data_IF_537755992105
#
_entry.id   IF_537755992105
#
_cell.length_a   1.000
_cell.length_b   1.000
_cell.length_c   1.000
_cell.angle_alpha   90.00
_cell.angle_beta   90.00
_cell.angle_gamma   90.00
#
_symmetry.space_group_name_H-M   'P 1'
#
loop_
_entity.id
_entity.type
_entity.pdbx_description
1 polymer ?
#
# COMPACT_ATOMS: atom_id res chain seq x y z
N UNK A 1 -8.31 21.70 -20.85
CA UNK A 1 -9.57 20.78 -20.34
C UNK A 1 -9.70 19.61 -19.72
N UNK A 2 -8.40 18.58 -19.42
CA UNK A 2 -9.14 17.81 -18.90
C UNK A 2 -8.41 18.09 -17.29
N UNK A 3 -7.69 19.08 -16.66
CA UNK A 3 -7.50 19.10 -15.51
C UNK A 3 -8.76 19.42 -14.63
N UNK A 4 -10.12 19.83 -15.51
CA UNK A 4 -11.30 20.01 -14.43
C UNK A 4 -11.67 18.98 -14.22
N UNK A 5 -11.68 17.65 -15.15
CA UNK A 5 -12.34 16.23 -14.90
C UNK A 5 -11.28 15.87 -14.15
N UNK A 6 -10.31 15.64 -13.68
CA UNK A 6 -9.77 15.36 -12.80
C UNK A 6 -9.73 16.15 -11.28
N UNK A 7 -10.37 17.33 -11.22
CA UNK A 7 -10.37 18.13 -10.01
C UNK A 7 -11.58 17.25 -9.38
N UNK A 8 -12.51 17.57 -10.13
CA UNK A 8 -14.59 16.84 -9.75
C UNK A 8 -14.15 15.87 -9.81
N UNK A 9 -13.51 14.57 -10.27
CA UNK A 9 -13.32 13.04 -9.68
C UNK A 9 -12.73 13.31 -7.95
N UNK A 10 -11.49 13.91 -7.88
CA UNK A 10 -11.00 14.06 -6.76
C UNK A 10 -11.60 14.86 -5.68
N UNK A 11 -12.56 15.42 -6.12
CA UNK A 11 -13.56 15.86 -5.28
C UNK A 11 -14.88 14.58 -4.67
N UNK A 12 -15.15 14.15 -5.32
CA UNK A 12 -16.06 12.89 -5.38
C UNK A 12 -15.03 11.88 -4.69
N UNK A 13 -13.80 11.39 -4.93
CA UNK A 13 -13.43 10.65 -4.18
C UNK A 13 -13.05 11.04 -2.76
N UNK A 14 -12.62 12.50 -2.59
CA UNK A 14 -12.77 12.84 -1.14
C UNK A 14 -14.13 12.97 -0.61
N UNK A 15 -15.53 13.09 -0.83
CA UNK A 15 -16.24 12.78 -0.80
C UNK A 15 -16.90 11.24 -0.17
N UNK A 16 -16.21 10.91 -1.07
CA UNK A 16 -16.73 9.33 -0.75
C UNK A 16 -15.86 8.45 0.14
N UNK A 17 -14.54 9.01 0.23
CA UNK A 17 -13.64 9.16 2.04
C UNK A 17 -14.80 9.42 3.05
N UNK A 18 -14.99 10.57 2.97
CA UNK A 18 -15.87 11.00 3.90
C UNK A 18 -17.17 9.84 4.60
N UNK A 19 -17.70 10.04 3.44
CA UNK A 19 -19.11 8.72 3.66
C UNK A 19 -18.89 7.74 4.22
N UNK A 20 -17.33 6.95 3.82
CA UNK A 20 -17.44 5.54 4.03
C UNK A 20 -16.41 5.73 5.35
N UNK A 21 -16.04 6.51 5.76
CA UNK A 21 -15.26 6.76 7.11
C UNK A 21 -16.44 7.28 8.27
N UNK A 22 -17.51 8.11 8.02
CA UNK A 22 -18.36 8.44 9.14
C UNK A 22 -19.48 8.21 8.73
N UNK A 23 -20.45 7.99 7.12
CA UNK A 23 -21.25 7.51 7.02
C UNK A 23 -21.64 6.40 7.32
N UNK A 24 -22.91 5.66 7.94
CA UNK A 24 -23.73 4.68 8.36
C UNK A 24 -24.40 3.59 7.34
N UNK A 25 -24.97 4.54 6.59
CA UNK A 25 -25.96 3.68 5.59
C UNK A 25 -25.64 3.78 3.68
N UNK A 26 -24.31 3.29 3.44
CA UNK A 26 -23.75 3.67 2.05
C UNK A 26 -24.22 1.97 1.49
N UNK A 27 -25.02 1.79 0.07
CA UNK A 27 -25.52 1.10 -0.94
C UNK A 27 -24.34 0.97 -1.84
N UNK A 28 -24.16 -0.11 -2.28
CA UNK A 28 -23.60 -0.38 -3.79
C UNK A 28 -21.94 -0.10 -3.46
N UNK A 29 -21.37 -0.80 -2.46
CA UNK A 29 -19.95 -0.92 -2.45
C UNK A 29 -18.95 -1.13 -3.08
N UNK A 30 -19.73 -2.10 -4.00
CA UNK A 30 -18.85 -3.07 -5.31
C UNK A 30 -18.80 -2.04 -6.24
N UNK A 31 -19.69 -1.39 -6.61
CA UNK A 31 -19.55 -0.21 -7.49
C UNK A 31 -18.81 0.79 -7.52
N UNK A 32 -18.94 1.07 -6.35
CA UNK A 32 -17.79 2.44 -5.50
C UNK A 32 -16.38 1.88 -5.88
N UNK A 33 -16.12 0.67 -5.37
CA UNK A 33 -15.05 0.09 -5.64
C UNK A 33 -14.88 0.33 -6.74
N UNK A 34 -15.32 -0.57 -8.27
CA UNK A 34 -14.67 -0.32 -9.39
C UNK A 34 -14.76 1.21 -10.20
N UNK A 35 -15.20 1.63 -9.39
CA UNK A 35 -15.51 2.67 -10.21
C UNK A 35 -14.29 3.71 -9.54
N UNK A 36 -13.57 3.82 -7.97
CA UNK A 36 -12.61 4.33 -7.61
C UNK A 36 -10.91 3.90 -8.49
N UNK A 37 -10.95 2.24 -8.74
CA UNK A 37 -9.90 1.70 -9.46
C UNK A 37 -10.17 2.22 -10.79
N UNK A 38 -11.24 2.33 -11.21
CA UNK A 38 -11.14 2.47 -13.14
C UNK A 38 -10.49 4.42 -12.80
N UNK A 39 -10.73 4.94 -11.29
CA UNK A 39 -10.59 6.42 -11.84
C UNK A 39 -9.26 6.68 -11.71
N UNK A 40 -8.59 6.01 -10.26
CA UNK A 40 -6.83 5.98 -10.18
C UNK A 40 -6.36 4.94 -11.27
N UNK A 41 -6.74 3.92 -11.80
CA UNK A 41 -6.14 3.50 -13.30
C UNK A 41 -5.34 4.69 -14.23
N UNK A 42 -6.59 5.50 -14.76
CA UNK A 42 -7.03 6.52 -15.64
C UNK A 42 -6.06 7.83 -15.15
N UNK A 43 -5.82 8.00 -13.76
CA UNK A 43 -5.21 8.98 -13.69
C UNK A 43 -3.78 9.21 -12.74
N UNK A 44 -3.71 7.71 -12.67
CA UNK A 44 -2.43 7.16 -12.32
C UNK A 44 -0.93 8.29 -11.87
N UNK A 45 -0.91 9.76 -13.13
CA UNK A 45 0.16 10.77 -13.16
C UNK A 45 -0.51 11.80 -12.18
N UNK A 46 -1.78 11.68 -11.51
CA UNK A 46 -2.29 12.78 -10.62
C UNK A 46 -2.39 12.24 -9.23
N UNK A 47 -0.80 12.74 -8.36
CA UNK A 47 -0.77 12.47 -7.11
C UNK A 47 -2.08 12.84 -6.00
N UNK A 48 -2.81 13.45 -6.26
CA UNK A 48 -3.84 14.31 -5.34
C UNK A 48 -5.02 13.38 -5.13
N UNK A 49 -5.18 12.67 -6.68
CA UNK A 49 -6.43 12.04 -7.11
C UNK A 49 -5.90 10.51 -6.43
N UNK A 50 -4.63 10.17 -6.87
CA UNK A 50 -4.16 8.62 -6.27
C UNK A 50 -4.36 8.65 -4.35
N UNK A 51 -4.12 9.30 -3.90
CA UNK A 51 -4.37 9.90 -2.35
C UNK A 51 -5.61 10.05 -2.10
N UNK A 52 -6.30 10.47 -2.81
CA UNK A 52 -7.95 10.19 -2.08
C UNK A 52 -8.72 9.41 -2.56
N UNK A 53 -8.36 8.14 -3.65
CA UNK A 53 -8.36 7.01 -4.33
C UNK A 53 -7.94 6.06 -3.32
N UNK A 54 -6.89 5.92 -3.03
CA UNK A 54 -6.25 4.78 -1.88
C UNK A 54 -6.57 5.53 -0.62
N UNK A 55 -7.12 6.04 -0.07
CA UNK A 55 -7.43 6.83 1.07
C UNK A 55 -9.14 6.14 1.49
N UNK A 56 -10.08 6.35 -0.09
CA UNK A 56 -11.44 5.78 -0.42
C UNK A 56 -11.29 4.16 -0.21
N UNK A 57 -10.47 3.54 -0.92
CA UNK A 57 -9.83 2.10 -1.01
C UNK A 57 -10.23 1.28 0.50
N UNK A 58 -9.45 1.72 1.32
CA UNK A 58 -9.20 1.44 2.16
C UNK A 58 -9.78 1.68 3.40
N UNK A 59 -10.93 2.34 3.25
CA UNK A 59 -12.45 1.97 4.02
C UNK A 59 -13.55 1.21 3.21
N UNK A 60 -13.55 1.05 1.42
CA UNK A 60 -14.46 0.40 0.91
C UNK A 60 -14.31 -1.02 1.07
N UNK A 61 -13.00 -0.99 0.86
CA UNK A 61 -12.41 -3.22 0.78
C UNK A 61 -12.96 -3.49 1.85
N UNK A 62 -13.49 -2.82 3.18
CA UNK A 62 -13.55 -3.73 4.54
C UNK A 62 -15.23 -4.09 4.14
N UNK A 63 -15.78 -3.27 3.61
CA UNK A 63 -17.44 -3.47 2.88
C UNK A 63 -17.52 -3.86 1.59
N UNK A 64 -16.55 -5.14 0.92
CA UNK A 64 -17.26 -5.58 -0.13
C UNK A 64 -16.28 -6.67 -0.15
N UNK A 65 -17.21 -7.65 -0.11
CA UNK A 65 -17.18 -9.29 -0.26
C UNK A 65 -16.41 -9.42 -1.68
N UNK A 66 -14.81 -9.07 -1.97
CA UNK A 66 -14.49 -9.31 -3.36
C UNK A 66 -14.27 -10.55 -4.04
N UNK A 67 -14.54 -11.35 -4.68
CA UNK A 67 -13.77 -12.43 -5.54
C UNK A 67 -12.18 -12.15 -5.59
N UNK A 68 -11.97 -13.37 -6.19
CA UNK A 68 -9.94 -13.34 -6.63
C UNK A 68 -9.51 -11.94 -7.79
N UNK A 69 -10.21 -11.80 -8.64
CA UNK A 69 -10.00 -11.04 -9.49
C UNK A 69 -9.91 -9.49 -8.92
N UNK A 70 -11.25 -9.19 -8.27
CA UNK A 70 -11.16 -8.10 -7.78
C UNK A 70 -10.27 -7.72 -6.60
N UNK A 71 -9.85 -8.72 -6.24
CA UNK A 71 -8.56 -8.63 -5.17
C UNK A 71 -7.52 -8.25 -5.79
N UNK A 72 -6.99 -9.09 -6.87
CA UNK A 72 -6.37 -8.49 -7.48
C UNK A 72 -5.92 -7.44 -8.17
N UNK A 73 -6.94 -6.77 -8.88
CA UNK A 73 -6.94 -5.36 -9.22
C UNK A 73 -7.02 -4.35 -8.19
N UNK A 74 -7.56 -4.47 -7.01
CA UNK A 74 -7.04 -3.85 -5.73
C UNK A 74 -5.51 -3.74 -5.08
N UNK A 75 -5.00 -4.78 -5.54
CA UNK A 75 -3.53 -4.81 -4.79
C UNK A 75 -3.13 -4.01 -6.03
N UNK A 76 -3.33 -4.44 -7.33
CA UNK A 76 -2.69 -3.78 -8.87
C UNK A 76 -2.73 -2.20 -8.51
N UNK A 77 -3.55 -1.56 -8.38
CA UNK A 77 -4.20 -0.83 -8.13
C UNK A 77 -3.32 0.59 -7.02
N UNK A 78 -3.31 -0.25 -5.76
CA UNK A 78 -2.08 0.10 -4.86
C UNK A 78 -0.64 0.25 -5.27
N UNK A 79 -0.71 -0.74 -5.99
CA UNK A 79 0.74 -1.08 -6.24
C UNK A 79 1.25 -0.13 -7.41
N UNK A 80 0.69 0.23 -8.08
CA UNK A 80 0.62 1.08 -9.65
C UNK A 80 0.55 2.36 -8.40
N UNK A 81 -0.18 3.02 -7.82
CA UNK A 81 -0.52 4.27 -6.60
C UNK A 81 0.93 5.08 -6.55
N UNK A 82 1.51 3.59 -5.36
CA UNK A 82 2.27 3.28 -4.43
C UNK A 82 4.11 3.61 -5.30
N UNK A 83 4.42 2.87 -6.46
CA UNK A 83 5.42 3.08 -7.53
C UNK A 83 5.43 4.38 -8.01
N UNK A 84 3.55 5.00 -8.34
CA UNK A 84 4.03 6.12 -9.23
C UNK A 84 4.58 7.49 -8.18
N UNK A 85 3.90 7.12 -7.16
CA UNK A 85 3.85 8.85 -5.92
C UNK A 85 4.57 8.14 -4.31
N UNK A 86 5.76 7.13 -5.09
CA UNK A 86 6.59 6.71 -3.63
C UNK A 86 7.00 7.84 -2.88
N UNK A 87 7.04 9.49 -3.64
CA UNK A 87 6.91 10.66 -2.46
C UNK A 87 6.74 10.66 -1.55
N UNK A 88 5.41 10.49 -1.64
CA UNK A 88 4.06 11.20 -1.10
C UNK A 88 3.89 9.88 -0.01
N UNK A 89 4.00 10.66 1.58
CA UNK A 89 3.97 10.19 2.17
C UNK A 89 2.45 9.43 2.62
N UNK A 90 1.14 10.20 2.87
CA UNK A 90 0.11 9.67 2.97
C UNK A 90 -0.35 8.76 1.43
N UNK A 91 0.26 8.39 0.50
CA UNK A 91 -0.53 7.65 -0.75
C UNK A 91 0.64 6.33 0.03
N UNK A 92 1.87 6.17 0.34
CA UNK A 92 2.35 5.20 0.65
C UNK A 92 1.64 4.06 2.33
N UNK A 93 1.11 5.42 2.84
CA UNK A 93 0.46 5.01 4.03
C UNK A 93 -0.66 4.52 4.04
N UNK A 94 -1.36 5.09 3.30
CA UNK A 94 -2.53 4.53 2.81
C UNK A 94 -2.46 2.92 1.65
N UNK A 95 -1.44 3.02 1.13
CA UNK A 95 -1.56 1.86 0.29
C UNK A 95 -0.89 0.26 1.42
N UNK A 96 -0.09 0.71 1.92
CA UNK A 96 0.70 -0.18 3.11
C UNK A 96 -0.65 -0.81 3.81
N UNK A 97 -1.65 0.56 4.36
CA UNK A 97 -2.41 -0.06 5.68
C UNK A 97 -3.60 -1.02 4.28
N UNK A 98 -4.09 -0.55 3.22
CA UNK A 98 -5.17 -1.30 2.58
C UNK A 98 -4.33 -2.69 2.60
N UNK A 99 -3.18 -2.99 1.92
CA UNK A 99 -2.76 -4.08 1.69
C UNK A 99 -2.76 -5.39 2.89
N UNK A 100 -2.50 -4.55 4.07
CA UNK A 100 -2.34 -5.02 5.94
C UNK A 100 -3.83 -5.75 5.85
N UNK A 101 -5.16 -5.57 4.93
CA UNK A 101 -6.21 -6.24 5.07
C UNK A 101 -6.65 -7.18 4.12
N UNK A 102 -5.37 -7.46 3.41
CA UNK A 102 -5.42 -8.98 2.56
C UNK A 102 -4.82 -10.21 3.46
N UNK A 103 -5.01 -11.26 2.71
CA UNK A 103 -4.48 -12.80 3.64
C UNK A 103 -2.99 -12.85 3.18
N UNK A 104 -2.48 -12.34 4.01
CA UNK A 104 -0.85 -12.71 3.33
C UNK A 104 -0.26 -13.59 3.49
N UNK A 105 0.11 -14.53 2.43
CA UNK A 105 0.73 -14.32 0.99
C UNK A 105 -0.17 -14.40 0.13
N UNK A 106 -1.27 -15.50 0.25
CA UNK A 106 -2.39 -16.06 -0.48
C UNK A 106 -2.98 -15.03 -1.81
N UNK A 107 -3.41 -13.87 -0.82
CA UNK A 107 -3.93 -12.99 -1.71
C UNK A 107 -3.19 -11.81 -2.90
N UNK A 108 -1.67 -11.58 -2.29
CA UNK A 108 -0.82 -11.04 -3.08
C UNK A 108 0.50 -11.70 -3.22
N UNK A 109 0.30 -13.11 -3.60
CA UNK A 109 1.06 -13.96 -4.21
C UNK A 109 1.70 -13.71 -5.35
N UNK A 110 0.53 -13.31 -6.48
CA UNK A 110 0.42 -13.33 -7.66
C UNK A 110 1.38 -12.24 -8.34
N UNK A 111 1.89 -11.29 -7.34
CA UNK A 111 2.74 -10.35 -8.25
C UNK A 111 4.06 -10.17 -6.47
N UNK A 112 4.37 -11.29 -6.08
CA UNK A 112 4.95 -11.05 -4.24
C UNK A 112 6.57 -10.49 -5.20
N UNK A 113 6.99 -10.89 -6.39
CA UNK A 113 8.46 -10.17 -6.18
C UNK A 113 8.25 -8.33 -6.52
N UNK A 114 7.25 -7.99 -7.07
CA UNK A 114 6.96 -6.55 -7.22
C UNK A 114 6.69 -5.69 -5.85
N UNK A 115 5.74 -6.88 -4.70
CA UNK A 115 5.52 -6.31 -3.52
C UNK A 115 6.75 -5.96 -2.69
N UNK A 116 7.24 -7.38 -2.70
CA UNK A 116 8.79 -7.43 -1.92
C UNK A 116 10.01 -5.97 -2.75
N UNK A 117 9.88 -6.19 -3.28
CA UNK A 117 10.84 -5.04 -3.93
C UNK A 117 9.89 -3.30 -3.82
N UNK A 118 9.22 -3.16 -3.94
CA UNK A 118 8.22 -1.55 -3.53
C UNK A 118 8.66 -1.65 -1.93
N UNK A 119 8.29 -3.00 -0.70
CA UNK A 119 8.20 -2.58 0.14
C UNK A 119 9.64 -2.19 0.79
N UNK A 120 10.37 -3.05 0.22
CA UNK A 120 11.98 -2.48 0.28
C UNK A 120 12.45 -0.89 0.02
N UNK A 121 11.55 -0.56 -1.29
CA UNK A 121 12.19 0.81 -1.70
C UNK A 121 11.49 1.59 -0.76
N UNK A 122 10.17 1.70 -0.12
CA UNK A 122 9.67 2.13 0.94
C UNK A 122 10.01 2.05 2.15
N UNK A 123 10.73 1.15 1.83
CA UNK A 123 11.78 1.33 3.97
C UNK A 123 12.55 2.49 3.51
N UNK A 124 12.99 2.43 2.22
CA UNK A 124 14.31 3.50 2.04
C UNK A 124 13.76 4.88 1.47
N UNK A 125 12.78 5.17 1.02
CA UNK A 125 12.27 6.30 1.28
C UNK A 125 11.45 7.01 2.17
N UNK A 126 11.30 5.86 2.90
CA UNK A 126 10.26 6.69 4.01
C UNK A 126 10.67 6.22 5.31
N UNK A 127 12.32 6.53 5.67
CA UNK A 127 13.30 6.01 6.98
C UNK A 127 13.15 6.45 8.17
N UNK A 128 12.38 8.23 7.95
CA UNK A 128 11.87 8.96 9.06
C UNK A 128 10.16 8.42 9.61
N UNK A 129 9.77 8.03 9.11
CA UNK A 129 8.27 7.18 9.02
C UNK A 129 7.99 5.96 9.84
N UNK A 130 8.23 6.23 10.84
CA UNK A 130 8.30 5.02 12.09
C UNK A 130 6.96 4.20 12.10
N UNK A 131 6.07 4.74 11.43
CA UNK A 131 4.06 4.20 11.59
C UNK A 131 4.94 3.67 10.24
N UNK A 132 4.68 4.12 9.03
CA UNK A 132 5.20 3.33 7.88
C UNK A 132 6.09 2.09 8.09
N UNK A 133 7.25 2.76 8.73
CA UNK A 133 8.03 1.49 8.54
C UNK A 133 7.64 0.16 9.35
N UNK A 134 7.01 0.24 10.51
CA UNK A 134 6.74 -0.72 11.28
C UNK A 134 5.68 -1.49 10.49
N UNK A 135 4.86 -0.30 9.38
CA UNK A 135 3.43 -1.59 8.83
C UNK A 135 4.32 -2.26 7.55
N UNK A 136 5.46 -1.88 7.29
CA UNK A 136 6.12 -2.48 5.83
C UNK A 136 6.65 -3.20 6.52
N UNK A 137 7.62 -3.48 7.72
CA UNK A 137 8.22 -4.53 8.25
C UNK A 137 7.20 -5.60 8.38
N UNK A 138 5.84 -5.27 8.70
CA UNK A 138 4.91 -6.03 9.31
C UNK A 138 4.59 -6.97 7.99
N UNK A 139 4.49 -6.73 6.28
CA UNK A 139 3.68 -6.92 5.48
C UNK A 139 5.27 -7.70 5.00
N UNK A 140 6.36 -7.25 4.81
CA UNK A 140 7.62 -8.06 4.65
C UNK A 140 7.90 -9.35 5.66
N UNK A 141 7.42 -9.23 6.66
CA UNK A 141 7.56 -10.67 7.36
C UNK A 141 6.39 -11.76 7.52
N UNK A 142 5.07 -10.77 7.09
CA UNK A 142 4.32 -11.79 6.60
C UNK A 142 4.41 -12.63 5.30
N UNK A 143 5.09 -12.10 4.66
CA UNK A 143 5.17 -12.21 2.89
C UNK A 143 6.59 -13.72 3.37
N UNK A 144 7.67 -13.51 4.31
CA UNK A 144 8.60 -14.13 4.15
C UNK A 144 8.30 -14.93 5.31
N UNK A 145 7.15 -15.18 5.88
CA UNK A 145 6.75 -16.64 6.96
C UNK A 145 6.81 -17.47 5.64
N UNK A 146 6.08 -17.24 4.37
CA UNK A 146 5.51 -18.19 3.58
C UNK A 146 6.33 -18.60 2.35
N UNK A 147 7.14 -18.15 2.03
CA UNK A 147 8.66 -18.68 1.24
C UNK A 147 9.39 -20.05 1.82
N UNK A 148 9.00 -21.13 1.32
CA UNK A 148 10.25 -21.83 1.68
C UNK A 148 11.33 -21.60 0.53
N UNK A 149 12.12 -21.55 0.86
CA UNK A 149 13.44 -21.70 -0.52
C UNK A 149 14.01 -20.21 -0.43
N UNK A 150 15.29 -19.75 -1.42
CA UNK A 150 16.18 -19.16 -1.42
C UNK A 150 15.96 -17.61 -1.52
N UNK A 151 14.73 -17.27 -1.56
CA UNK A 151 14.52 -15.87 -1.91
C UNK A 151 14.85 -14.91 -0.52
N UNK A 152 13.83 -15.81 0.84
CA UNK A 152 13.82 -15.42 2.08
C UNK A 152 15.33 -15.25 2.56
N UNK A 153 16.52 -16.07 1.99
CA UNK A 153 17.73 -15.67 2.69
C UNK A 153 18.20 -14.41 1.92
N UNK A 154 17.93 -13.85 0.65
CA UNK A 154 18.51 -12.83 0.00
C UNK A 154 17.91 -11.42 1.13
N UNK A 155 16.68 -11.79 0.99
CA UNK A 155 15.77 -10.27 1.27
C UNK A 155 16.20 -10.44 3.03
N UNK A 156 16.56 -11.47 4.29
CA UNK A 156 16.54 -11.32 5.43
C UNK A 156 18.39 -10.43 5.41
N UNK A 157 18.89 -11.34 4.46
CA UNK A 157 20.41 -10.72 4.65
C UNK A 157 20.91 -9.58 4.00
N UNK A 158 19.97 -9.14 2.85
CA UNK A 158 20.09 -7.78 2.46
C UNK A 158 19.29 -6.46 3.75
N UNK A 159 18.33 -6.77 4.49
CA UNK A 159 18.46 -6.19 5.51
C UNK A 159 18.72 -6.52 6.79
N UNK A 160 19.55 -7.64 7.04
CA UNK A 160 20.70 -7.18 7.95
C UNK A 160 21.72 -6.46 7.98
N UNK A 161 22.62 -6.68 6.12
CA UNK A 161 23.48 -6.06 6.06
C UNK A 161 23.11 -4.43 6.03
N UNK A 162 22.16 -4.39 5.50
CA UNK A 162 21.69 -2.54 5.33
C UNK A 162 21.46 -1.94 7.56
N UNK A 163 20.96 -2.84 8.26
CA UNK A 163 21.39 -2.50 9.59
C UNK A 163 22.23 -2.26 10.17
N UNK A 164 23.30 -3.23 9.68
CA UNK A 164 24.54 -3.49 10.02
C UNK A 164 25.43 -2.19 9.89
N UNK A 165 25.08 -1.59 8.15
CA UNK A 165 25.90 -1.13 7.47
C UNK A 165 25.72 0.33 8.40
N UNK A 166 23.99 0.25 9.02
CA UNK A 166 23.57 1.83 9.03
C UNK A 166 24.48 2.01 10.44
N UNK A 167 25.40 1.21 11.25
CA UNK A 167 25.60 1.59 12.67
C UNK A 167 24.81 1.68 13.75
N UNK A 168 23.47 1.03 13.36
CA UNK A 168 22.27 1.07 14.18
C UNK A 168 21.95 0.05 15.34
N UNK A 169 23.17 -0.77 15.44
CA UNK A 169 23.68 -1.58 16.76
C UNK A 169 24.58 -1.66 17.18
N UNK A 170 25.44 -0.80 17.36
CA UNK A 170 26.68 -0.78 18.56
C UNK A 170 26.32 0.36 19.55
N UNK A 171 25.06 0.68 19.81
CA UNK A 171 24.08 1.53 21.49
C UNK A 171 23.88 0.27 22.08
N UNK A 172 24.09 -0.64 21.93
CA UNK A 172 24.09 -2.13 23.06
C UNK A 172 25.09 -2.53 23.47
N UNK A 173 26.50 -2.66 22.73
CA UNK A 173 27.64 -3.27 22.89
C UNK A 173 28.59 -2.35 23.47
N UNK A 174 28.45 -0.96 24.54
CA UNK A 174 29.68 -0.41 25.00
C UNK A 174 29.25 -1.18 26.40
N UNK A 175 29.88 -2.07 26.69
CA UNK A 175 30.40 -2.87 28.02
C UNK A 175 30.82 -1.77 29.13
N UNK A 176 30.60 -1.94 30.49
CA UNK A 176 31.11 -1.59 31.73
C UNK A 176 30.57 -0.45 32.87
#
# INVERSE_FOLDING_TARGET
MYSGRAGLLQAVLNESYQLYRFGNNLCRHTEALHLVLGAMQRHLEDSTLQIAGSASLFYIIRKVNMNRDTKRMVVTALLNGMDAHMEEQVMVRNCCLSLCQFEIPLEILFDYGRVARLLVAVLQHHNSDHLTQRIVVFLLNSMACHVEGEQKVQIILEQIRRKHAASLCDDVMEII
#
